data_IF_046512643116
#
_entry.id   IF_046512643116
#
_cell.length_a   1.000
_cell.length_b   1.000
_cell.length_c   1.000
_cell.angle_alpha   90.00
_cell.angle_beta   90.00
_cell.angle_gamma   90.00
#
_symmetry.space_group_name_H-M   'P 1'
#
loop_
_entity.id
_entity.type
_entity.pdbx_description
1 polymer ?
#
# COMPACT_ATOMS: atom_id res chain seq x y z
N UNK A 1 28.74 -17.38 -3.09
CA UNK A 1 27.72 -17.32 -4.29
C UNK A 1 27.28 -15.84 -4.72
N UNK A 2 27.26 -15.50 -5.58
CA UNK A 2 27.45 -13.78 -5.90
C UNK A 2 25.76 -12.99 -5.13
N UNK A 3 25.89 -12.06 -4.69
CA UNK A 3 24.29 -11.49 -4.55
C UNK A 3 23.85 -11.40 -5.07
N UNK A 4 22.54 -11.17 -4.90
CA UNK A 4 20.95 -10.58 -5.59
C UNK A 4 21.18 -9.09 -6.11
N UNK A 5 20.81 -8.75 -7.58
CA UNK A 5 21.30 -7.58 -8.53
C UNK A 5 20.49 -6.39 -7.65
N UNK A 6 21.23 -5.46 -7.81
CA UNK A 6 20.46 -4.09 -7.83
C UNK A 6 19.24 -3.75 -7.22
N UNK A 7 19.03 -4.07 -5.38
CA UNK A 7 18.00 -2.74 -5.28
C UNK A 7 18.49 -1.36 -5.27
N UNK A 8 17.89 -1.01 -6.15
CA UNK A 8 17.41 0.64 -6.14
C UNK A 8 17.43 1.59 -4.97
N UNK A 9 18.90 1.42 -4.68
CA UNK A 9 19.25 2.73 -2.75
C UNK A 9 19.63 3.78 -3.45
N UNK A 10 18.23 4.71 -3.73
CA UNK A 10 18.62 5.86 -3.88
C UNK A 10 19.58 6.59 -3.04
N UNK A 11 20.89 6.73 -3.43
CA UNK A 11 22.00 7.34 -1.98
C UNK A 11 21.48 8.62 -2.99
N UNK A 12 21.11 9.04 -1.48
CA UNK A 12 21.33 10.81 -1.69
C UNK A 12 22.68 11.36 -1.00
N UNK A 13 23.58 11.10 -1.84
CA UNK A 13 24.86 11.94 -1.50
C UNK A 13 24.63 13.17 -1.48
N UNK A 14 24.76 14.15 0.07
CA UNK A 14 25.27 15.28 0.79
C UNK A 14 25.22 16.27 -0.41
N UNK A 15 23.98 17.67 0.06
CA UNK A 15 24.43 18.42 0.34
C UNK A 15 24.76 19.56 -0.65
N UNK A 16 23.67 19.38 -1.75
CA UNK A 16 23.85 21.23 -2.48
C UNK A 16 22.38 20.96 -3.07
N UNK A 17 21.76 22.09 -3.00
CA UNK A 17 20.41 22.06 -3.70
C UNK A 17 20.24 21.81 -5.10
N UNK A 18 19.17 21.27 -5.90
CA UNK A 18 18.84 20.73 -7.44
C UNK A 18 19.61 19.06 -7.50
N UNK A 19 18.66 18.04 -6.70
CA UNK A 19 18.17 16.83 -7.46
C UNK A 19 16.94 16.89 -7.88
N UNK A 20 16.23 17.47 -8.65
CA UNK A 20 15.07 17.53 -9.26
C UNK A 20 14.59 15.95 -8.94
N UNK A 21 13.42 15.52 -8.58
CA UNK A 21 13.26 14.12 -8.51
C UNK A 21 11.64 14.55 -9.14
N UNK A 22 12.56 14.55 -10.41
CA UNK A 22 11.64 14.60 -11.85
C UNK A 22 11.40 13.20 -12.43
N UNK A 23 11.51 12.21 -11.66
CA UNK A 23 11.28 10.85 -12.36
C UNK A 23 10.90 10.03 -11.67
N UNK A 24 9.18 9.80 -11.14
CA UNK A 24 8.38 9.02 -10.56
C UNK A 24 7.34 8.19 -11.38
N UNK A 25 7.83 8.08 -12.93
CA UNK A 25 7.37 7.28 -13.79
C UNK A 25 6.87 6.20 -13.33
N UNK A 26 7.19 5.39 -12.78
CA UNK A 26 7.26 4.39 -11.47
C UNK A 26 6.29 4.61 -10.59
N UNK A 27 5.66 3.76 -10.49
CA UNK A 27 4.97 3.37 -8.54
C UNK A 27 6.02 3.28 -7.27
N UNK A 28 5.84 4.49 -6.90
CA UNK A 28 6.30 5.61 -5.70
C UNK A 28 6.65 3.80 -4.61
N UNK A 29 7.27 3.09 -4.49
CA UNK A 29 7.66 1.72 -3.58
C UNK A 29 7.98 1.93 -2.43
N UNK A 30 7.63 2.65 -1.61
CA UNK A 30 8.21 2.27 0.27
C UNK A 30 7.70 1.00 0.45
N UNK A 31 9.05 0.65 0.76
CA UNK A 31 9.32 -0.77 1.18
C UNK A 31 8.93 -0.47 2.54
N UNK A 32 7.59 -0.58 3.28
CA UNK A 32 7.28 -0.61 4.63
C UNK A 32 7.59 -1.79 4.88
N UNK A 33 8.49 -2.91 4.67
CA UNK A 33 8.44 -3.98 5.25
C UNK A 33 8.58 -4.13 7.34
N UNK A 34 7.15 -3.78 7.64
CA UNK A 34 7.05 -4.14 9.68
C UNK A 34 7.79 -5.73 9.66
N UNK A 35 9.45 -5.24 9.34
CA UNK A 35 9.72 -7.02 9.86
C UNK A 35 9.74 -7.26 11.43
N UNK A 36 8.72 -7.33 12.32
CA UNK A 36 9.12 -7.19 13.44
C UNK A 36 7.44 -8.03 14.00
N UNK A 37 6.97 -8.99 13.10
CA UNK A 37 5.81 -9.98 13.93
C UNK A 37 6.92 -11.23 14.35
N UNK A 38 6.49 -10.81 16.10
CA UNK A 38 6.81 -12.46 16.37
C UNK A 38 6.88 -14.10 16.07
N UNK A 39 7.90 -14.11 15.64
CA UNK A 39 7.65 -16.32 15.15
C UNK A 39 6.19 -16.69 15.59
N UNK A 40 6.20 -16.06 16.62
CA UNK A 40 4.42 -16.75 17.09
C UNK A 40 2.78 -16.32 16.53
N UNK A 41 3.16 -14.75 16.12
CA UNK A 41 1.47 -13.96 15.97
C UNK A 41 0.84 -15.05 14.45
N UNK A 42 -0.38 -15.58 14.77
CA UNK A 42 -1.08 -16.52 14.15
C UNK A 42 -1.51 -15.51 13.09
N UNK A 43 -1.10 -14.37 12.06
CA UNK A 43 -1.78 -13.52 12.02
C UNK A 43 -2.76 -12.91 11.75
N UNK A 44 -3.60 -12.12 10.69
CA UNK A 44 -4.90 -11.73 11.36
C UNK A 44 -6.25 -12.87 11.23
N UNK A 45 -7.70 -13.19 11.28
CA UNK A 45 -8.27 -13.77 11.14
C UNK A 45 -8.56 -14.16 10.25
N UNK A 46 -9.43 -15.23 9.61
CA UNK A 46 -9.69 -15.69 8.11
C UNK A 46 -10.99 -14.65 7.94
N UNK A 47 -11.81 -14.43 9.14
CA UNK A 47 -13.07 -13.57 8.85
C UNK A 47 -12.71 -11.96 8.65
N UNK A 48 -11.65 -11.80 9.18
CA UNK A 48 -11.06 -10.32 8.84
C UNK A 48 -10.88 -9.85 7.51
N UNK A 49 -9.71 -11.05 7.06
CA UNK A 49 -9.05 -11.15 5.52
C UNK A 49 -10.36 -10.93 4.75
N UNK A 50 -11.48 -12.16 5.09
CA UNK A 50 -12.58 -12.09 3.90
C UNK A 50 -13.37 -10.28 4.01
N UNK A 51 -13.50 -10.00 5.03
CA UNK A 51 -14.30 -9.09 5.31
C UNK A 51 -13.40 -7.47 4.77
N UNK A 52 -12.52 -7.58 4.58
CA UNK A 52 -11.40 -6.77 3.95
C UNK A 52 -11.16 -6.74 2.27
N UNK A 53 -11.52 -8.15 1.66
CA UNK A 53 -11.86 -8.24 0.18
C UNK A 53 -13.54 -8.76 0.20
N UNK A 54 -14.33 -8.13 0.58
CA UNK A 54 -15.65 -7.87 0.23
C UNK A 54 -16.02 -6.34 0.33
N UNK A 55 -16.19 -6.11 -1.29
CA UNK A 55 -16.86 -4.58 -1.41
C UNK A 55 -18.22 -4.24 -1.07
N UNK A 56 -18.79 -3.47 -1.03
CA UNK A 56 -20.23 -2.90 -0.32
C UNK A 56 -21.04 -3.27 -1.56
N UNK A 57 -20.66 -3.83 -2.99
CA UNK A 57 -21.63 -4.31 -3.86
C UNK A 57 -21.89 -5.52 -4.43
N UNK A 58 -21.20 -6.22 -3.20
CA UNK A 58 -21.44 -7.68 -2.67
C UNK A 58 -22.46 -7.95 -2.43
N UNK A 59 -22.96 -7.14 -1.13
CA UNK A 59 -24.27 -6.86 -0.74
C UNK A 59 -24.37 -8.03 0.57
N UNK A 60 -23.13 -8.83 1.03
CA UNK A 60 -22.88 -9.11 2.28
C UNK A 60 -23.25 -8.69 3.23
N UNK A 61 -23.40 -9.11 4.83
CA UNK A 61 -23.64 -8.14 5.93
C UNK A 61 -22.47 -7.65 6.47
N UNK A 62 -21.27 -7.75 5.72
CA UNK A 62 -20.28 -7.20 6.35
C UNK A 62 -19.41 -6.57 5.09
N UNK A 63 -18.76 -5.69 4.70
CA UNK A 63 -17.56 -4.82 3.77
C UNK A 63 -16.52 -4.22 4.35
N UNK A 64 -15.62 -4.08 3.42
CA UNK A 64 -14.18 -3.26 3.88
C UNK A 64 -14.49 -2.56 3.98
N UNK A 65 -15.04 -1.49 4.29
CA UNK A 65 -15.55 0.66 4.31
C UNK A 65 -14.98 0.76 5.79
N UNK A 66 -15.15 -0.23 6.93
CA UNK A 66 -14.37 0.36 8.04
C UNK A 66 -13.28 0.22 8.06
N UNK A 67 -12.58 -0.98 7.49
CA UNK A 67 -11.05 -1.40 7.24
C UNK A 67 -10.56 -0.53 6.35
N UNK A 68 -11.06 -0.32 5.23
CA UNK A 68 -10.72 0.92 4.07
C UNK A 68 -9.95 2.27 5.13
N UNK A 69 -11.20 2.49 5.79
CA UNK A 69 -11.19 3.83 6.58
C UNK A 69 -9.91 3.61 7.43
N UNK A 70 -9.69 2.68 8.09
CA UNK A 70 -8.31 2.67 9.21
C UNK A 70 -7.02 2.13 8.24
N UNK A 71 -7.23 1.54 7.46
CA UNK A 71 -6.10 1.24 6.71
C UNK A 71 -5.70 2.97 5.79
N UNK A 72 -6.86 3.61 5.76
CA UNK A 72 -6.11 4.99 5.10
C UNK A 72 -5.44 6.15 5.81
N UNK A 73 -6.20 5.83 7.28
CA UNK A 73 -5.58 6.38 8.15
C UNK A 73 -3.65 5.91 8.52
N UNK A 74 -4.10 4.81 8.47
CA UNK A 74 -2.71 3.72 9.03
C UNK A 74 -1.59 4.49 7.99
N UNK A 75 -2.07 4.04 6.55
CA UNK A 75 -1.00 4.46 5.46
C UNK A 75 -0.31 5.93 5.51
N UNK A 76 -1.71 6.69 5.54
CA UNK A 76 -1.02 8.13 5.64
C UNK A 76 0.10 8.42 7.05
N UNK A 77 -0.32 8.03 8.18
CA UNK A 77 0.78 7.43 9.04
C UNK A 77 2.01 7.14 8.64
N UNK A 78 1.86 5.95 7.82
CA UNK A 78 2.76 5.40 8.18
C UNK A 78 4.14 5.90 6.81
N UNK A 79 3.19 6.51 6.10
CA UNK A 79 4.51 6.80 4.92
C UNK A 79 4.65 8.69 5.27
N UNK A 80 3.75 9.22 6.40
CA UNK A 80 4.19 10.53 6.67
C UNK A 80 5.37 10.24 7.53
N UNK A 81 5.74 9.73 8.71
CA UNK A 81 6.91 8.98 9.27
C UNK A 81 7.79 8.64 8.58
N UNK A 82 7.72 7.48 7.69
CA UNK A 82 8.79 7.32 6.67
C UNK A 82 9.72 8.46 5.98
N UNK A 83 8.88 8.86 5.74
CA UNK A 83 8.99 10.55 4.69
C UNK A 83 10.02 11.51 5.58
N UNK A 84 9.03 11.47 7.05
CA UNK A 84 9.68 12.78 7.61
C UNK A 84 11.32 12.56 7.91
N UNK A 85 11.49 10.74 8.78
CA UNK A 85 12.51 10.40 9.27
C UNK A 85 13.39 10.27 8.41
N UNK A 86 13.00 9.93 6.60
CA UNK A 86 14.36 10.05 5.61
C UNK A 86 14.97 11.08 4.96
N UNK A 87 14.35 12.13 4.82
CA UNK A 87 14.20 13.25 3.98
C UNK A 87 14.55 14.27 5.03
N UNK A 88 15.27 14.54 6.12
CA UNK A 88 15.19 15.33 7.18
C UNK A 88 15.83 16.69 6.92
N UNK A 89 16.55 17.12 5.51
CA UNK A 89 16.55 17.98 5.39
C UNK A 89 15.67 19.09 4.55
N UNK A 90 14.50 18.02 3.68
CA UNK A 90 13.52 18.27 2.55
C UNK A 90 12.12 19.53 3.33
N UNK A 91 12.21 20.34 2.88
CA UNK A 91 11.19 21.35 3.47
C UNK A 91 9.51 20.61 2.92
N UNK A 92 8.76 20.95 4.19
CA UNK A 92 7.30 20.69 4.28
C UNK A 92 6.38 20.46 3.86
N UNK A 93 6.61 21.21 2.29
CA UNK A 93 6.07 21.48 1.48
C UNK A 93 6.09 20.28 -0.08
N UNK A 94 7.01 19.96 -0.10
CA UNK A 94 7.91 18.60 -0.43
C UNK A 94 7.29 17.41 -0.16
N UNK A 95 7.54 16.86 0.73
CA UNK A 95 7.36 16.24 1.32
C UNK A 95 5.68 15.76 1.75
N UNK A 96 5.05 16.83 1.91
CA UNK A 96 3.24 17.05 1.62
C UNK A 96 3.27 16.25 0.52
N UNK A 97 3.87 16.78 -0.96
CA UNK A 97 3.75 16.38 -2.30
C UNK A 97 3.98 15.41 -2.30
N UNK A 98 5.47 14.76 -1.83
CA UNK A 98 5.81 13.27 -1.89
C UNK A 98 5.10 12.29 -1.62
N UNK A 99 4.42 12.53 0.09
CA UNK A 99 3.22 11.79 0.77
C UNK A 99 2.08 12.16 -0.31
N UNK A 100 1.45 13.17 -1.09
CA UNK A 100 0.38 13.04 -1.65
C UNK A 100 0.45 11.68 -2.48
N UNK A 101 1.71 11.86 -3.37
CA UNK A 101 1.66 10.92 -4.54
C UNK A 101 2.00 9.23 -4.12
N UNK A 102 2.53 9.27 -3.06
CA UNK A 102 2.80 7.69 -2.41
C UNK A 102 1.04 7.17 -1.91
N UNK A 103 0.11 8.29 -1.26
CA UNK A 103 -0.47 7.46 -0.82
C UNK A 103 -2.00 7.78 -1.89
N UNK A 104 -1.69 8.18 -3.06
CA UNK A 104 -2.73 8.96 -3.96
C UNK A 104 -3.39 7.09 -4.24
N UNK A 105 -4.95 7.24 -4.95
CA UNK A 105 -5.59 6.33 -4.94
C UNK A 105 -5.00 5.45 -6.48
N UNK A 106 -4.01 6.52 -7.25
CA UNK A 106 -3.99 5.94 -8.85
C UNK A 106 -2.04 4.94 -8.21
N UNK A 107 -1.76 5.25 -7.70
CA UNK A 107 -0.20 4.25 -7.06
C UNK A 107 -0.58 3.39 -6.11
N UNK A 108 -1.95 3.74 -5.55
CA UNK A 108 -2.16 2.38 -4.45
C UNK A 108 -3.13 1.66 -5.33
N UNK A 109 -3.66 1.82 -6.29
CA UNK A 109 -4.46 1.13 -7.85
C UNK A 109 -2.90 0.19 -8.57
N UNK A 110 -1.72 0.83 -8.72
CA UNK A 110 -0.88 -0.03 -9.27
C UNK A 110 -0.27 -0.47 -8.52
N UNK A 111 -0.08 -0.24 -7.03
CA UNK A 111 0.19 -1.33 -6.18
C UNK A 111 -0.28 -2.61 -6.24
N UNK A 112 -1.73 -2.76 -5.95
CA UNK A 112 -2.72 -3.43 -5.52
C UNK A 112 -2.58 -4.48 -6.76
N UNK A 113 -2.83 -3.88 -7.93
CA UNK A 113 -2.96 -4.49 -9.39
C UNK A 113 -1.32 -5.36 -9.22
N UNK A 114 -0.27 -5.06 -9.21
CA UNK A 114 1.01 -5.44 -8.96
C UNK A 114 1.35 -7.01 -7.89
N UNK A 115 0.57 -6.47 -7.49
CA UNK A 115 -0.31 -7.52 -5.88
C UNK A 115 -1.58 -9.17 -6.53
N UNK A 116 -2.33 -8.71 -7.60
CA UNK A 116 -3.24 -9.42 -7.70
C UNK A 116 -4.41 -9.10 -6.88
N UNK A 117 -4.26 -8.21 -5.97
CA UNK A 117 -5.51 -8.08 -4.95
C UNK A 117 -6.61 -8.02 -5.33
N UNK A 118 -6.92 -7.64 -7.13
CA UNK A 118 -8.16 -7.37 -7.45
C UNK A 118 -8.70 -8.96 -7.99
N UNK A 119 -7.83 -10.08 -8.13
CA UNK A 119 -8.23 -11.31 -8.15
C UNK A 119 -8.98 -11.89 -7.15
N UNK A 120 -8.58 -11.05 -5.87
CA UNK A 120 -9.19 -11.91 -4.77
C UNK A 120 -11.10 -10.92 -4.08
N UNK A 121 -10.62 -9.72 -4.49
CA UNK A 121 -12.09 -9.00 -4.35
C UNK A 121 -13.27 -10.03 -5.00
N UNK A 122 -14.15 -9.82 -3.59
CA UNK A 122 -15.49 -10.35 -3.41
C UNK A 122 -16.40 -8.86 -4.01
N UNK A 123 -16.63 -8.54 -5.19
CA UNK A 123 -17.63 -7.41 -5.97
C UNK A 123 -18.72 -7.93 -6.70
N UNK A 124 -19.51 -9.16 -6.44
CA UNK A 124 -20.91 -8.99 -6.89
C UNK A 124 -21.44 -9.99 -5.95
N UNK A 125 -22.78 -9.87 -5.87
CA UNK A 125 -23.65 -10.41 -5.07
C UNK A 125 -23.97 -12.20 -5.55
N UNK A 126 -23.49 -12.66 -4.49
CA UNK A 126 -23.75 -14.21 -4.67
C UNK A 126 -25.32 -14.14 -5.16
N UNK A 127 -25.39 -15.03 -6.43
CA UNK A 127 -27.13 -15.46 -7.09
C UNK A 127 -26.47 -17.07 -7.11
N UNK A 128 -26.85 -17.78 -6.11
CA UNK A 128 -27.17 -19.61 -6.95
C UNK A 128 -27.16 -19.63 -8.20
N UNK A 129 -28.16 -19.12 -9.29
CA UNK A 129 -28.70 -19.63 -10.39
C UNK A 129 -27.69 -18.61 -11.27
N UNK A 130 -26.99 -17.80 -11.35
CA UNK A 130 -26.22 -16.79 -12.29
C UNK A 130 -24.72 -17.01 -11.63
N UNK A 131 -24.25 -17.38 -10.50
CA UNK A 131 -22.95 -17.41 -10.40
C UNK A 131 -22.17 -18.25 -9.71
N UNK A 132 -23.40 -19.53 -9.38
CA UNK A 132 -22.57 -20.65 -8.50
C UNK A 132 -21.52 -21.50 -9.69
N UNK A 133 -20.97 -22.15 -9.17
CA UNK A 133 -20.38 -23.44 -10.07
C UNK A 133 -20.03 -24.43 -9.29
N UNK A 134 -20.12 -25.45 -9.50
CA UNK A 134 -20.23 -26.92 -8.67
C UNK A 134 -18.59 -27.40 -7.92
#
# INVERSE_FOLDING_TARGET
>A
HPLPSKTNIITLENGHDSGIIDDFSEPLNINLDFEYLPESHPGPSPALLLQALTLSNAGDGFDLERLETVGDSFLKQAVTVYIFCTYTQVHEGKLSFFRSKIVSNYNLYKLGKRKSLGEYLISTKFEPFENWIP
#
